data_IF_266781650055
#
_entry.id   IF_266781650055
#
_cell.length_a   1.000
_cell.length_b   1.000
_cell.length_c   1.000
_cell.angle_alpha   90.00
_cell.angle_beta   90.00
_cell.angle_gamma   90.00
#
_symmetry.space_group_name_H-M   'P 1'
#
loop_
_entity.id
_entity.type
_entity.pdbx_description
1 polymer ?
#
# COMPACT_ATOMS: atom_id res chain seq x y z
N UNK A 1 11.21 -3.34 30.40
CA UNK A 1 11.69 -4.68 29.73
C UNK A 1 10.40 -4.66 28.67
N UNK A 2 11.20 -5.61 27.29
CA UNK A 2 10.62 -5.39 26.02
C UNK A 2 9.36 -7.28 26.80
N UNK A 3 8.29 -7.03 25.96
CA UNK A 3 7.15 -8.44 25.74
C UNK A 3 7.32 -8.77 24.55
N UNK A 4 7.42 -9.77 23.92
CA UNK A 4 6.78 -10.07 22.99
C UNK A 4 5.24 -10.58 23.25
N UNK A 5 4.21 -9.68 21.71
CA UNK A 5 2.83 -10.62 22.16
C UNK A 5 2.86 -10.89 20.38
N UNK A 6 1.95 -11.98 19.97
CA UNK A 6 1.38 -12.49 18.93
C UNK A 6 0.36 -11.32 18.11
N UNK A 7 0.11 -10.86 17.09
CA UNK A 7 -0.65 -10.37 16.65
C UNK A 7 -1.65 -11.35 15.46
N UNK A 8 -2.77 -11.59 14.94
CA UNK A 8 -3.07 -12.78 14.07
C UNK A 8 -3.07 -11.88 12.56
N UNK A 9 -2.30 -12.34 11.70
CA UNK A 9 -2.68 -11.72 10.38
C UNK A 9 -2.68 -13.36 9.24
N UNK A 10 -3.53 -12.32 8.12
CA UNK A 10 -3.69 -13.28 7.07
C UNK A 10 -2.94 -12.49 5.90
N UNK A 11 -2.16 -13.55 5.20
CA UNK A 11 -1.30 -13.19 3.91
C UNK A 11 -2.20 -13.53 2.63
N UNK A 12 -2.92 -12.16 2.20
CA UNK A 12 -3.62 -12.57 0.76
C UNK A 12 -2.91 -13.25 -0.49
N UNK A 13 -1.86 -13.33 0.20
CA UNK A 13 -0.87 -14.01 -1.67
C UNK A 13 -0.95 -15.73 -1.09
N UNK A 14 -1.28 -15.78 0.04
CA UNK A 14 -1.28 -17.39 0.30
C UNK A 14 -2.75 -17.47 0.06
N UNK A 15 -3.55 -16.42 0.56
CA UNK A 15 -4.91 -16.60 0.60
C UNK A 15 -5.66 -16.47 -1.00
N UNK A 16 -4.94 -16.10 -1.47
CA UNK A 16 -5.80 -15.60 -3.14
C UNK A 16 -6.00 -16.71 -3.84
N UNK A 17 -7.15 -16.76 -4.76
CA UNK A 17 -7.65 -18.28 -5.58
C UNK A 17 -8.11 -19.34 -4.52
N UNK A 18 -8.35 -19.11 -3.35
CA UNK A 18 -9.06 -19.71 -2.90
C UNK A 18 -9.73 -19.55 -1.30
N UNK A 19 -11.59 -20.37 -1.26
CA UNK A 19 -11.90 -19.82 -0.20
C UNK A 19 -11.50 -18.95 1.12
N UNK A 20 -10.18 -19.20 1.31
CA UNK A 20 -9.79 -17.99 2.37
C UNK A 20 -9.66 -16.96 2.62
N UNK A 21 -9.59 -16.39 0.37
CA UNK A 21 -9.68 -14.68 0.73
C UNK A 21 -10.85 -14.27 1.18
N UNK A 22 -11.65 -14.71 1.19
CA UNK A 22 -13.21 -14.01 2.15
C UNK A 22 -13.07 -13.59 3.51
N UNK A 23 -11.79 -14.57 4.18
CA UNK A 23 -11.44 -13.67 5.59
C UNK A 23 -10.11 -12.95 5.84
N UNK A 24 -10.01 -12.27 4.61
CA UNK A 24 -8.63 -11.14 4.61
C UNK A 24 -9.39 -10.34 5.11
N UNK A 25 -10.31 -9.04 4.58
CA UNK A 25 -10.61 -8.32 4.73
C UNK A 25 -11.22 -8.34 6.69
N UNK A 26 -12.06 -9.23 6.84
CA UNK A 26 -12.83 -9.62 8.20
C UNK A 26 -11.37 -9.44 9.31
N UNK A 27 -9.88 -9.80 9.21
CA UNK A 27 -9.14 -9.98 10.28
C UNK A 27 -8.64 -8.41 10.37
N UNK A 28 -9.12 -7.76 9.79
CA UNK A 28 -8.34 -5.90 9.83
C UNK A 28 -9.56 -5.69 10.89
N UNK A 29 -10.36 -5.67 11.12
CA UNK A 29 -11.07 -5.11 12.63
C UNK A 29 -10.73 -6.15 13.90
N UNK A 30 -10.59 -7.46 13.60
CA UNK A 30 -9.82 -8.35 14.22
C UNK A 30 -8.65 -8.29 14.95
N UNK A 31 -7.99 -7.86 14.02
CA UNK A 31 -6.29 -7.04 14.40
C UNK A 31 -6.50 -6.27 15.57
N UNK A 32 -7.04 -5.25 15.20
CA UNK A 32 -7.50 -3.95 16.19
C UNK A 32 -8.08 -4.32 17.37
N UNK A 33 -9.60 -4.91 17.11
CA UNK A 33 -9.48 -5.21 18.26
C UNK A 33 -9.04 -6.38 19.44
N UNK A 34 -8.54 -7.27 18.97
CA UNK A 34 -7.46 -7.88 19.65
C UNK A 34 -6.16 -7.43 20.24
N UNK A 35 -5.96 -6.32 19.50
CA UNK A 35 -4.13 -5.57 19.60
C UNK A 35 -5.05 -4.74 20.74
N UNK A 36 -5.88 -3.91 20.79
CA UNK A 36 -6.54 -2.79 21.53
C UNK A 36 -6.83 -3.92 23.08
N UNK A 37 -7.49 -4.65 22.75
CA UNK A 37 -8.08 -5.56 24.32
C UNK A 37 -6.67 -5.73 25.01
N UNK A 38 -5.39 -6.42 24.04
CA UNK A 38 -4.13 -7.01 24.82
C UNK A 38 -3.76 -6.02 25.58
N UNK A 39 -3.34 -4.81 24.65
CA UNK A 39 -2.28 -3.40 25.62
C UNK A 39 -3.38 -3.04 26.12
N UNK A 40 -4.15 -2.77 26.59
CA UNK A 40 -5.16 -2.15 27.27
C UNK A 40 -4.83 -3.10 28.56
N UNK A 41 -5.57 -4.55 28.48
CA UNK A 41 -4.95 -5.40 29.34
C UNK A 41 -4.17 -5.35 30.33
N UNK A 42 -2.98 -5.40 29.70
CA UNK A 42 -1.54 -5.55 30.12
C UNK A 42 -0.63 -4.40 30.35
N UNK A 43 -2.00 -3.30 30.05
CA UNK A 43 -1.13 -1.81 30.49
C UNK A 43 0.39 -1.32 29.75
N UNK A 44 0.33 -1.53 28.62
CA UNK A 44 2.09 -1.14 28.06
C UNK A 44 2.23 -0.57 28.00
N UNK A 45 3.46 0.16 28.12
CA UNK A 45 3.74 1.84 28.44
C UNK A 45 4.39 2.35 26.78
N UNK A 46 4.54 1.77 25.93
CA UNK A 46 4.16 1.65 24.19
C UNK A 46 4.53 0.40 23.58
N UNK A 47 4.44 0.95 22.25
CA UNK A 47 4.01 -0.10 21.45
C UNK A 47 5.42 -0.34 20.49
N UNK A 48 5.80 -1.21 19.84
CA UNK A 48 6.66 -1.51 18.76
C UNK A 48 5.87 -2.87 17.46
N UNK A 49 5.08 -1.97 16.34
CA UNK A 49 4.21 -3.13 15.69
C UNK A 49 5.24 -3.25 14.82
N UNK A 50 4.88 -4.79 14.52
CA UNK A 50 5.59 -4.93 13.37
C UNK A 50 4.77 -5.60 12.10
N UNK A 51 4.16 -5.46 11.61
CA UNK A 51 3.32 -5.37 9.91
C UNK A 51 4.03 -5.80 9.05
N UNK A 52 3.26 -6.52 8.30
CA UNK A 52 3.78 -6.94 6.96
C UNK A 52 2.55 -7.10 5.69
N UNK A 53 1.24 -7.42 5.86
CA UNK A 53 0.85 -8.07 4.77
C UNK A 53 -0.60 -6.52 4.77
N UNK A 54 -1.16 -7.23 4.05
CA UNK A 54 -2.38 -6.12 3.30
C UNK A 54 -3.24 -5.50 4.39
N UNK A 55 -3.99 -6.43 5.43
CA UNK A 55 -5.01 -5.98 6.14
C UNK A 55 -4.50 -6.07 7.95
N UNK A 56 -3.35 -6.28 7.89
CA UNK A 56 -2.61 -6.31 9.39
C UNK A 56 -1.81 -4.41 9.41
N UNK A 57 -1.53 -4.36 8.43
CA UNK A 57 -0.90 -2.82 8.31
C UNK A 57 -1.53 -1.75 8.90
N UNK A 58 -3.37 -1.42 8.33
CA UNK A 58 -4.16 -1.27 8.70
C UNK A 58 -4.78 -1.42 9.97
N UNK A 59 -4.85 -2.37 10.47
CA UNK A 59 -5.66 -3.03 11.48
C UNK A 59 -4.68 -2.77 12.67
N UNK A 60 -3.59 -2.78 12.76
CA UNK A 60 -2.55 -1.80 13.75
C UNK A 60 -2.54 -0.63 13.78
N UNK A 61 -2.51 0.03 12.51
CA UNK A 61 -2.73 1.24 12.54
C UNK A 61 -4.29 2.20 13.57
N UNK A 62 -5.08 1.12 12.95
CA UNK A 62 -6.50 1.32 13.83
C UNK A 62 -6.25 1.44 15.32
N UNK A 63 -5.64 -0.22 16.03
CA UNK A 63 -5.68 -0.06 17.30
C UNK A 63 -4.54 0.80 17.87
N UNK A 64 -3.36 1.19 16.95
CA UNK A 64 -2.43 2.34 17.72
C UNK A 64 -3.18 3.89 17.62
N UNK A 65 -4.28 3.96 16.91
CA UNK A 65 -5.38 5.08 17.04
C UNK A 65 -6.01 4.78 18.22
N UNK A 66 -6.37 3.88 18.61
CA UNK A 66 -7.54 3.38 19.32
C UNK A 66 -6.92 3.45 20.83
N UNK A 67 -5.66 3.00 21.26
CA UNK A 67 -4.66 2.63 22.08
C UNK A 67 -4.54 3.91 22.55
N UNK A 68 -3.60 4.68 21.84
CA UNK A 68 -3.54 6.24 21.73
C UNK A 68 -1.85 6.04 22.90
N UNK A 69 -1.61 5.29 22.71
CA UNK A 69 0.14 5.05 23.65
C UNK A 69 1.17 5.39 23.08
N UNK A 70 2.40 5.76 23.21
CA UNK A 70 3.40 6.12 22.27
C UNK A 70 3.76 4.37 21.36
N UNK A 71 3.61 4.62 20.08
CA UNK A 71 3.72 3.37 19.67
C UNK A 71 4.78 4.00 17.96
N UNK A 72 5.43 3.17 17.54
CA UNK A 72 6.51 3.30 16.11
C UNK A 72 6.24 1.95 15.24
N UNK A 73 5.93 1.69 14.08
CA UNK A 73 5.73 0.91 13.20
C UNK A 73 7.14 0.42 12.42
N UNK A 74 7.52 -0.34 12.46
CA UNK A 74 8.48 -1.19 11.98
C UNK A 74 7.97 -2.24 10.73
N UNK A 75 7.53 -2.11 9.33
CA UNK A 75 6.99 -2.98 8.72
C UNK A 75 8.04 -4.17 8.15
N UNK A 76 7.91 -5.35 7.57
CA UNK A 76 8.40 -6.60 7.47
C UNK A 76 9.54 -6.18 6.70
N UNK A 77 9.11 -5.43 5.54
CA UNK A 77 9.37 -4.95 4.06
C UNK A 77 9.28 -5.63 2.91
N UNK A 78 9.31 -5.34 1.87
CA UNK A 78 8.94 -6.14 0.29
C UNK A 78 10.34 -7.10 0.30
N UNK A 79 9.57 -8.14 -0.66
CA UNK A 79 10.74 -8.90 -1.04
C UNK A 79 10.99 -8.40 -2.36
N UNK A 80 12.38 -8.66 -2.77
CA UNK A 80 12.96 -9.28 -3.93
C UNK A 80 12.48 -9.01 -5.52
N UNK A 81 12.50 -8.31 -6.29
CA UNK A 81 11.37 -8.70 -7.69
C UNK A 81 12.61 -10.12 -7.96
N UNK A 82 11.52 -10.66 -8.41
CA UNK A 82 12.20 -12.29 -9.46
C UNK A 82 12.38 -12.07 -10.46
N UNK A 83 13.22 -12.92 -11.08
CA UNK A 83 13.45 -13.05 -12.54
C UNK A 83 13.60 -14.31 -13.37
N UNK A 84 12.62 -14.03 -14.21
CA UNK A 84 12.90 -15.59 -15.36
C UNK A 84 12.76 -14.91 -16.64
N UNK A 85 13.40 -15.72 -17.48
CA UNK A 85 13.79 -15.19 -18.99
C UNK A 85 14.55 -14.00 -19.06
N UNK A 86 15.09 -13.36 -17.40
CA UNK A 86 16.27 -12.00 -17.52
C UNK A 86 14.91 -10.81 -17.14
N UNK A 87 14.00 -10.81 -17.00
CA UNK A 87 13.12 -9.84 -17.03
C UNK A 87 12.40 -10.02 -15.46
N UNK A 88 12.55 -8.96 -14.82
CA UNK A 88 11.88 -8.68 -13.46
C UNK A 88 10.52 -9.22 -13.34
N UNK A 89 9.98 -10.18 -12.15
CA UNK A 89 8.61 -10.04 -12.00
C UNK A 89 8.26 -10.49 -10.45
N UNK A 90 6.76 -10.61 -10.68
CA UNK A 90 5.88 -10.42 -9.70
C UNK A 90 5.24 -11.49 -9.16
N UNK A 91 4.20 -11.09 -8.00
CA UNK A 91 2.87 -12.17 -7.93
C UNK A 91 2.01 -12.02 -9.14
N UNK A 92 2.03 -10.37 -9.92
CA UNK A 92 1.23 -10.50 -11.08
C UNK A 92 1.77 -10.93 -12.02
N UNK A 93 3.02 -10.88 -12.67
CA UNK A 93 2.81 -11.98 -13.65
C UNK A 93 2.94 -13.49 -13.48
N UNK A 94 2.79 -14.29 -12.15
CA UNK A 94 2.37 -15.34 -11.44
C UNK A 94 1.06 -15.51 -12.23
N UNK A 95 0.15 -14.39 -11.90
CA UNK A 95 -1.07 -14.42 -12.22
C UNK A 95 -1.32 -14.89 -13.85
N UNK A 96 -0.57 -14.21 -14.39
CA UNK A 96 -0.41 -14.00 -15.85
C UNK A 96 0.33 -15.22 -16.80
N UNK A 97 1.19 -15.75 -15.79
CA UNK A 97 2.11 -17.02 -16.28
C UNK A 97 0.76 -18.06 -16.25
N UNK A 98 -0.29 -18.55 -14.88
CA UNK A 98 -1.18 -19.05 -14.81
C UNK A 98 -2.32 -19.12 -16.19
N UNK A 99 -2.65 -17.80 -16.33
CA UNK A 99 -3.89 -17.32 -17.23
C UNK A 99 -3.10 -17.71 -18.95
N UNK A 100 -1.80 -17.89 -19.18
CA UNK A 100 -1.32 -18.23 -20.12
C UNK A 100 -1.02 -19.75 -20.26
N UNK A 101 -0.84 -19.90 -19.04
CA UNK A 101 -0.79 -21.50 -19.06
C UNK A 101 -1.97 -22.14 -19.76
N UNK A 102 -3.10 -22.21 -18.76
CA UNK A 102 -4.67 -21.89 -18.87
C UNK A 102 -4.91 -22.25 -20.70
N UNK A 103 -4.34 -20.91 -21.29
CA UNK A 103 -4.58 -20.66 -22.73
C UNK A 103 -3.98 -21.71 -23.22
N UNK A 104 -2.63 -22.20 -23.28
CA UNK A 104 -2.12 -22.96 -23.93
C UNK A 104 -1.00 -22.80 -24.75
N UNK A 105 -0.62 -21.41 -24.31
CA UNK A 105 0.60 -20.70 -24.16
C UNK A 105 2.11 -20.88 -23.81
N UNK A 106 1.85 -21.37 -22.89
CA UNK A 106 2.98 -21.82 -21.85
C UNK A 106 3.04 -22.93 -21.34
N UNK A 107 3.95 -24.25 -21.66
CA UNK A 107 4.19 -25.25 -20.84
C UNK A 107 4.48 -25.23 -19.57
N UNK A 108 4.82 -26.62 -19.69
CA UNK A 108 4.73 -27.29 -17.88
C UNK A 108 6.30 -26.87 -17.33
N UNK A 109 7.03 -26.87 -18.00
CA UNK A 109 8.78 -26.08 -17.73
C UNK A 109 8.65 -25.01 -17.65
N UNK A 110 7.74 -23.99 -18.47
CA UNK A 110 7.82 -22.46 -18.46
C UNK A 110 6.89 -21.53 -17.11
N UNK A 111 5.87 -23.02 -16.99
CA UNK A 111 5.20 -22.53 -15.62
C UNK A 111 6.04 -22.74 -14.43
N UNK A 112 6.54 -23.96 -14.21
CA UNK A 112 7.76 -24.22 -13.09
C UNK A 112 8.53 -23.51 -13.14
N UNK A 113 9.40 -22.74 -14.03
CA UNK A 113 10.36 -21.49 -13.99
C UNK A 113 9.79 -20.28 -12.92
N UNK A 114 8.98 -20.26 -13.42
CA UNK A 114 7.95 -19.01 -12.62
C UNK A 114 7.51 -19.23 -11.35
N UNK A 115 7.21 -20.55 -10.89
CA UNK A 115 6.80 -21.16 -9.56
C UNK A 115 8.12 -21.03 -9.11
N UNK A 116 9.23 -21.45 -9.25
CA UNK A 116 10.58 -21.19 -8.41
C UNK A 116 10.83 -19.83 -8.35
N UNK A 117 10.48 -19.06 -9.60
CA UNK A 117 11.48 -17.13 -9.42
C UNK A 117 10.98 -16.29 -9.21
N UNK A 118 9.78 -16.36 -9.50
CA UNK A 118 8.91 -14.88 -9.13
C UNK A 118 8.87 -13.64 -8.15
N UNK A 119 8.67 -15.02 -7.23
CA UNK A 119 8.79 -14.72 -5.68
C UNK A 119 9.76 -14.92 -4.93
N UNK A 120 10.85 -14.38 -4.98
CA UNK A 120 12.52 -15.20 -4.25
C UNK A 120 12.34 -15.10 -2.83
N UNK A 121 11.92 -14.01 -2.25
CA UNK A 121 12.61 -14.21 -1.01
C UNK A 121 11.69 -13.37 -0.06
N UNK A 122 11.59 -13.32 0.92
CA UNK A 122 10.67 -13.35 2.14
C UNK A 122 10.29 -11.71 1.81
N UNK A 123 8.99 -11.26 2.75
CA UNK A 123 8.58 -9.76 2.76
C UNK A 123 7.10 -9.57 2.10
N UNK A 124 6.73 -8.64 1.93
CA UNK A 124 5.50 -8.12 1.13
C UNK A 124 5.37 -8.51 0.14
N UNK A 125 4.48 -8.29 -0.97
CA UNK A 125 5.06 -8.28 -2.41
C UNK A 125 6.15 -7.28 -3.06
N UNK A 126 6.88 -7.42 -4.32
CA UNK A 126 7.62 -6.65 -4.60
C UNK A 126 7.02 -5.22 -5.47
N UNK A 127 6.07 -5.62 -5.53
CA UNK A 127 4.69 -4.30 -6.09
C UNK A 127 4.43 -3.38 -5.57
N UNK A 128 3.84 -2.29 -6.20
CA UNK A 128 3.04 -1.22 -5.71
C UNK A 128 1.72 -2.05 -5.12
N UNK A 129 1.49 -3.31 -4.50
CA UNK A 129 0.31 -3.75 -4.00
C UNK A 129 -0.35 -2.83 -2.36
N UNK A 130 -1.42 -3.77 -2.06
CA UNK A 130 -1.65 -3.36 -1.00
C UNK A 130 -0.62 -2.84 0.31
N UNK A 131 0.28 -3.95 0.82
CA UNK A 131 1.03 -4.60 1.62
C UNK A 131 1.70 -3.00 1.66
N UNK A 132 2.30 -3.11 0.31
CA UNK A 132 3.46 -1.65 -0.36
C UNK A 132 3.15 -0.36 0.09
N UNK A 133 1.88 -0.30 -0.35
CA UNK A 133 0.73 1.01 -0.42
C UNK A 133 0.59 1.35 1.20
N UNK A 134 0.03 0.60 2.52
CA UNK A 134 0.21 0.52 3.14
C UNK A 134 1.44 1.12 4.19
N UNK A 135 2.44 0.29 4.00
CA UNK A 135 3.87 0.56 4.55
C UNK A 135 4.28 1.60 3.98
N UNK A 136 3.88 2.40 3.12
CA UNK A 136 4.52 3.98 2.20
C UNK A 136 3.52 4.29 3.00
N UNK A 137 2.29 4.37 3.46
CA UNK A 137 1.41 5.19 3.80
C UNK A 137 1.37 5.36 5.33
N UNK A 138 2.17 4.37 6.21
CA UNK A 138 2.64 4.64 7.59
C UNK A 138 3.51 5.39 7.57
N UNK A 139 4.76 5.28 6.66
CA UNK A 139 5.62 6.48 6.40
C UNK A 139 5.15 7.77 6.55
N UNK A 140 4.92 8.05 4.89
CA UNK A 140 3.91 8.86 5.13
C UNK A 140 3.05 9.93 6.61
N UNK A 141 2.34 9.21 7.18
CA UNK A 141 1.32 9.49 8.02
C UNK A 141 2.63 9.78 9.08
N UNK A 142 3.73 9.39 8.82
CA UNK A 142 4.71 9.72 10.24
C UNK A 142 5.12 8.85 11.28
N UNK A 143 3.94 7.43 10.93
CA UNK A 143 4.11 6.29 12.18
C UNK A 143 5.13 5.28 11.76
N UNK A 144 6.18 5.39 10.73
CA UNK A 144 7.13 4.68 10.59
C UNK A 144 8.71 5.86 10.48
N UNK A 145 9.54 4.98 10.25
CA UNK A 145 10.93 5.84 10.35
C UNK A 145 11.08 5.87 8.46
N UNK A 146 12.36 6.62 8.30
CA UNK A 146 12.29 6.94 6.74
C UNK A 146 12.81 5.27 6.87
N UNK A 147 12.57 5.10 4.97
CA UNK A 147 12.75 3.74 4.45
C UNK A 147 11.66 3.02 4.99
N UNK A 148 10.70 2.85 5.96
CA UNK A 148 9.61 2.16 6.62
C UNK A 148 9.08 1.12 5.37
N UNK A 149 8.59 1.62 4.45
CA UNK A 149 7.74 1.33 3.07
C UNK A 149 8.71 0.48 1.95
N UNK A 150 9.77 0.91 2.34
CA UNK A 150 10.51 0.54 0.85
C UNK A 150 11.80 -0.49 0.72
N UNK A 151 12.13 0.20 2.21
CA UNK A 151 13.72 -1.15 2.43
C UNK A 151 13.24 -2.34 2.48
N UNK A 152 14.12 -3.38 1.40
CA UNK A 152 13.48 -4.77 1.44
C UNK A 152 13.85 -5.65 2.57
N UNK A 153 13.28 -6.68 2.85
CA UNK A 153 13.07 -7.23 4.21
C UNK A 153 14.42 -8.44 3.89
N UNK A 154 15.27 -8.60 3.16
CA UNK A 154 15.94 -9.12 2.87
C UNK A 154 17.43 -8.32 3.02
N UNK A 155 17.50 -6.87 3.63
CA UNK A 155 18.65 -5.95 3.40
C UNK A 155 18.76 -5.88 5.22
N UNK A 156 20.25 -6.03 4.84
CA UNK A 156 20.54 -5.72 6.29
C UNK A 156 20.25 -4.07 6.95
N UNK A 157 19.81 -3.29 6.51
CA UNK A 157 19.58 -1.83 6.55
C UNK A 157 17.96 -1.89 6.96
N UNK A 158 16.65 -2.97 6.85
CA UNK A 158 16.06 -3.26 7.58
C UNK A 158 16.02 -3.67 9.10
N UNK A 159 16.94 -4.66 9.25
CA UNK A 159 17.64 -5.15 10.96
C UNK A 159 18.01 -3.16 11.69
N UNK A 160 18.83 -3.22 10.77
CA UNK A 160 19.15 -1.80 11.42
C UNK A 160 17.98 -0.52 11.26
N UNK A 161 16.58 -0.82 10.86
CA UNK A 161 15.62 0.29 10.87
C UNK A 161 14.52 0.04 11.98
N UNK A 162 15.11 -1.27 12.45
CA UNK A 162 14.15 -1.92 13.90
C UNK A 162 14.68 -2.10 14.52
N UNK A 163 16.17 -1.79 14.86
CA UNK A 163 17.03 -1.62 16.00
C UNK A 163 17.07 0.39 16.11
N UNK A 164 17.03 0.71 15.56
CA UNK A 164 16.51 2.43 15.76
C UNK A 164 15.04 2.61 15.67
N UNK A 165 14.14 2.19 15.96
CA UNK A 165 12.69 1.92 16.25
C UNK A 165 12.39 1.40 17.30
N UNK A 166 13.48 0.76 17.75
CA UNK A 166 13.48 0.11 19.77
C UNK A 166 14.20 1.40 19.87
N UNK A 167 14.71 1.67 20.08
CA UNK A 167 15.52 2.87 20.37
C UNK A 167 14.94 4.13 20.42
N UNK A 168 14.04 4.36 19.64
CA UNK A 168 12.77 5.65 18.82
C UNK A 168 11.93 5.36 19.67
N UNK A 169 11.31 4.01 19.80
CA UNK A 169 10.34 4.27 21.09
C UNK A 169 10.30 4.99 22.75
N UNK A 170 11.78 4.31 22.69
CA UNK A 170 12.20 5.36 24.75
C UNK A 170 11.50 6.51 24.30
N UNK A 171 12.09 7.25 23.11
CA UNK A 171 11.96 9.19 23.33
C UNK A 171 10.65 9.09 23.13
N UNK A 172 9.66 8.16 22.35
CA UNK A 172 8.43 8.81 22.45
C UNK A 172 7.71 8.40 23.27
N UNK A 173 8.13 7.67 24.52
CA UNK A 173 7.55 7.19 25.79
C UNK A 173 8.23 8.23 26.56
N UNK A 174 9.30 8.91 26.48
CA UNK A 174 10.05 9.58 27.58
C UNK A 174 8.66 11.27 27.14
N UNK A 175 8.58 11.34 25.93
CA UNK A 175 8.02 12.92 25.61
C UNK A 175 6.17 12.54 25.61
N UNK A 176 6.11 11.49 25.75
CA UNK A 176 4.48 11.31 25.43
C UNK A 176 3.83 11.61 24.37
N UNK A 177 4.86 11.23 23.20
CA UNK A 177 4.57 11.40 21.43
C UNK A 177 3.47 10.58 21.49
N UNK A 178 2.44 10.54 21.32
CA UNK A 178 0.93 9.05 21.06
C UNK A 178 0.57 9.12 19.67
N UNK A 179 -0.02 8.04 19.15
CA UNK A 179 -0.46 8.14 17.92
C UNK A 179 -1.18 9.21 17.27
N UNK A 180 -2.25 9.76 18.42
CA UNK A 180 -2.88 10.73 17.76
C UNK A 180 -2.54 12.11 17.74
N UNK A 181 -1.61 12.57 18.26
CA UNK A 181 -0.45 13.92 18.19
C UNK A 181 0.18 13.70 16.98
N UNK A 182 0.26 12.41 16.56
CA UNK A 182 0.70 12.30 14.63
C UNK A 182 0.27 12.13 13.76
N UNK A 183 -0.99 11.23 13.85
CA UNK A 183 -2.06 10.86 12.95
C UNK A 183 -3.27 11.79 13.42
N UNK A 184 -2.90 13.11 12.43
CA UNK A 184 -4.02 14.23 12.48
C UNK A 184 -4.92 14.57 11.19
N UNK A 185 -5.81 14.85 11.07
CA UNK A 185 -6.30 14.97 9.42
C UNK A 185 -5.17 15.14 8.52
N UNK A 186 -4.23 16.72 8.57
CA UNK A 186 -3.57 16.80 7.76
C UNK A 186 -2.56 16.01 7.78
N UNK A 187 -1.89 15.11 8.36
CA UNK A 187 -1.36 13.92 8.48
C UNK A 187 -2.17 12.22 7.44
N UNK A 188 -2.98 11.95 7.51
CA UNK A 188 -4.52 12.14 6.58
C UNK A 188 -4.09 12.56 5.37
N UNK A 189 -4.24 13.81 5.18
CA UNK A 189 -4.27 14.56 3.72
C UNK A 189 -3.01 14.23 3.17
N UNK A 190 -1.58 14.36 3.87
CA UNK A 190 -0.47 13.84 3.68
C UNK A 190 -0.11 12.55 3.03
N UNK A 191 -1.04 11.36 3.65
CA UNK A 191 -1.00 9.85 3.50
C UNK A 191 -1.65 9.89 1.75
N UNK A 192 -3.14 10.72 2.19
CA UNK A 192 -3.79 10.36 0.82
C UNK A 192 -2.92 11.57 -0.25
N UNK A 193 -2.50 12.32 -0.42
CA UNK A 193 -0.95 13.01 -1.47
C UNK A 193 -0.29 12.06 -2.12
N UNK A 194 0.52 11.62 -0.97
CA UNK A 194 1.55 10.66 -1.19
C UNK A 194 1.29 9.18 -1.86
N UNK A 195 -0.26 8.78 -1.74
CA UNK A 195 -0.58 7.71 -2.38
C UNK A 195 -1.16 8.07 -3.46
N UNK A 196 -1.46 8.97 -3.89
CA UNK A 196 -1.70 9.77 -5.20
C UNK A 196 -0.62 9.36 -6.08
N UNK A 197 0.41 10.62 -5.63
CA UNK A 197 1.54 10.40 -6.10
C UNK A 197 1.91 9.16 -6.69
N UNK A 198 2.29 7.75 -5.65
CA UNK A 198 2.37 6.72 -5.71
C UNK A 198 1.87 5.76 -6.24
N UNK A 199 0.46 6.21 -6.94
CA UNK A 199 -0.36 5.50 -7.39
C UNK A 199 -0.46 4.26 -6.49
N UNK A 200 -0.93 3.89 -5.42
CA UNK A 200 -0.82 2.81 -4.84
C UNK A 200 -2.66 1.99 -5.03
N UNK A 201 -2.34 0.92 -4.20
CA UNK A 201 -3.33 0.37 -4.18
C UNK A 201 -4.97 1.06 -4.10
N UNK A 202 -6.06 0.35 -4.95
CA UNK A 202 -7.50 1.15 -4.72
C UNK A 202 -7.72 0.73 -3.49
N UNK A 203 -7.34 -0.27 -2.53
CA UNK A 203 -7.36 -0.59 -1.07
C UNK A 203 -6.83 0.10 -0.12
N UNK A 204 -5.63 1.47 -0.87
CA UNK A 204 -5.47 2.31 0.31
C UNK A 204 -7.43 3.43 0.64
N UNK A 205 -7.82 3.51 -0.51
CA UNK A 205 -9.59 4.02 -0.02
C UNK A 205 -10.59 3.31 0.69
N UNK A 206 -10.17 2.35 0.94
CA UNK A 206 -10.84 1.63 2.19
C UNK A 206 -10.14 1.79 3.20
N UNK A 207 -8.89 1.75 3.09
CA UNK A 207 -7.98 1.45 4.60
C UNK A 207 -7.72 2.95 5.19
N UNK A 208 -7.18 4.21 4.79
CA UNK A 208 -7.41 5.05 4.99
C UNK A 208 -8.59 6.12 5.31
N UNK A 209 -9.72 5.34 5.09
CA UNK A 209 -10.96 6.06 5.81
C UNK A 209 -11.27 5.16 7.04
N UNK A 210 -10.99 3.90 7.19
CA UNK A 210 -10.76 3.47 8.49
C UNK A 210 -10.09 3.60 9.19
N UNK A 211 -8.95 4.33 9.22
CA UNK A 211 -8.25 4.78 10.03
C UNK A 211 -8.26 6.19 10.33
N UNK A 212 -9.05 7.08 9.37
CA UNK A 212 -9.38 8.71 9.92
C UNK A 212 -10.78 8.32 10.69
N UNK A 213 -11.70 7.34 10.57
CA UNK A 213 -12.78 7.07 11.69
C UNK A 213 -11.91 6.55 12.45
N UNK A 214 -10.77 5.79 13.05
CA UNK A 214 -10.44 6.09 14.68
C UNK A 214 -9.53 6.79 15.06
N UNK A 215 -9.47 8.35 14.39
CA UNK A 215 -9.17 9.28 14.80
C UNK A 215 -9.86 10.45 15.09
N UNK A 216 -11.38 10.10 14.44
CA UNK A 216 -12.67 10.62 14.77
C UNK A 216 -12.44 12.12 13.26
N UNK A 217 -12.31 11.68 12.20
CA UNK A 217 -12.21 12.24 11.18
C UNK A 217 -13.15 11.74 10.10
N UNK A 218 -14.14 12.18 9.85
CA UNK A 218 -15.22 12.10 9.24
C UNK A 218 -14.26 12.17 7.57
N UNK A 219 -14.52 11.29 6.90
CA UNK A 219 -13.75 11.04 5.57
C UNK A 219 -14.59 10.32 4.40
N UNK A 220 -15.37 11.64 3.48
CA UNK A 220 -15.71 11.16 2.59
C UNK A 220 -15.13 10.41 1.32
N UNK A 221 -15.48 9.77 0.27
CA UNK A 221 -14.31 8.93 -0.70
C UNK A 221 -14.50 10.49 -1.58
N UNK A 222 -15.44 10.86 -1.80
CA UNK A 222 -15.50 11.97 -2.67
C UNK A 222 -14.16 12.78 -2.38
N UNK A 223 -13.66 13.20 -1.15
CA UNK A 223 -12.94 14.34 -0.85
C UNK A 223 -11.48 13.89 -1.95
N UNK A 224 -11.59 12.18 -1.65
CA UNK A 224 -10.26 11.73 -2.58
C UNK A 224 -9.70 12.19 -3.96
N UNK A 225 -10.65 12.68 -4.56
CA UNK A 225 -10.74 13.47 -5.97
C UNK A 225 -10.15 14.57 -6.16
N UNK A 226 -10.55 15.33 -4.85
CA UNK A 226 -10.37 16.66 -4.58
C UNK A 226 -8.58 16.89 -4.42
N UNK A 227 -8.00 15.98 -3.78
CA UNK A 227 -6.82 15.44 -3.62
C UNK A 227 -6.31 14.66 -5.29
N UNK A 228 -6.32 14.21 -5.63
CA UNK A 228 -5.98 13.21 -6.72
C UNK A 228 -5.87 14.22 -8.40
N UNK A 229 -6.77 15.62 -7.78
CA UNK A 229 -6.78 16.82 -9.01
C UNK A 229 -5.96 17.73 -8.98
N UNK A 230 -5.47 17.72 -8.32
CA UNK A 230 -4.13 18.47 -7.02
C UNK A 230 -2.91 17.71 -7.42
N UNK A 231 -2.46 16.66 -7.16
CA UNK A 231 -1.23 15.47 -6.89
C UNK A 231 -1.01 14.82 -8.16
N UNK A 232 0.22 14.96 -8.92
CA UNK A 232 0.53 14.60 -9.85
C UNK A 232 0.97 13.47 -9.50
N UNK A 233 0.88 12.17 -10.45
CA UNK A 233 1.40 10.83 -10.49
C UNK A 233 2.77 10.73 -10.82
N UNK A 234 3.86 10.31 -9.60
CA UNK A 234 5.20 10.71 -10.20
C UNK A 234 5.95 9.28 -10.11
N UNK A 235 5.21 8.03 -9.80
CA UNK A 235 5.90 6.66 -9.95
C UNK A 235 4.41 5.54 -10.96
N UNK A 236 5.29 4.85 -11.29
CA UNK A 236 4.63 3.97 -12.01
C UNK A 236 5.53 2.45 -11.96
N UNK A 237 4.85 2.06 -10.55
CA UNK A 237 5.76 0.91 -10.27
C UNK A 237 5.08 -0.35 -10.36
N UNK A 238 4.92 -1.65 -10.15
CA UNK A 238 4.29 -2.73 -10.88
C UNK A 238 3.13 -2.89 -9.94
N UNK A 239 1.69 -2.91 -10.26
CA UNK A 239 1.29 -3.95 -12.33
C UNK A 239 1.31 -2.30 -12.63
N UNK A 240 1.44 -0.79 -12.22
CA UNK A 240 1.05 -0.09 -13.42
C UNK A 240 2.45 0.31 -14.14
N UNK A 241 3.44 -0.65 -13.89
CA UNK A 241 4.64 -0.34 -14.57
C UNK A 241 5.59 -1.49 -14.48
N UNK A 242 6.86 -1.00 -14.84
CA UNK A 242 7.87 -2.38 -14.77
C UNK A 242 8.90 -1.63 -13.55
N UNK A 243 8.68 -0.21 -12.57
CA UNK A 243 9.86 -0.57 -11.98
C UNK A 243 9.24 -1.12 -10.47
N UNK A 244 9.83 -1.49 -9.31
CA UNK A 244 9.46 -1.98 -8.19
C UNK A 244 9.70 -1.26 -6.63
N UNK A 245 9.20 -1.61 -5.68
CA UNK A 245 9.64 -1.58 -4.67
C UNK A 245 11.19 -0.92 -4.35
N UNK A 246 11.83 -1.69 -4.47
CA UNK A 246 13.57 -2.06 -4.39
C UNK A 246 14.07 -0.96 -5.53
N UNK A 247 13.68 -0.68 -6.56
CA UNK A 247 14.03 0.55 -7.85
C UNK A 247 13.71 1.96 -6.71
N UNK A 248 12.11 1.80 -6.48
CA UNK A 248 11.70 3.18 -5.22
C UNK A 248 12.61 3.39 -3.87
N UNK A 249 13.32 2.21 -3.72
CA UNK A 249 13.60 2.46 -2.11
C UNK A 249 15.42 2.96 -2.66
N UNK A 250 15.79 2.68 -4.07
CA UNK A 250 17.54 3.08 -4.03
C UNK A 250 17.12 4.64 -4.86
N UNK A 251 15.57 4.70 -5.49
CA UNK A 251 15.66 6.43 -6.07
C UNK A 251 15.40 7.46 -4.75
N UNK A 252 15.53 7.06 -3.72
CA UNK A 252 14.94 7.72 -2.34
C UNK A 252 14.07 7.50 -1.23
N UNK A 253 13.49 6.58 -1.43
CA UNK A 253 12.48 6.17 -0.95
C UNK A 253 10.70 7.10 -1.02
N UNK A 254 9.89 6.90 0.20
CA UNK A 254 8.55 7.91 0.50
C UNK A 254 9.19 9.50 0.20
N UNK A 255 10.18 9.56 1.44
CA UNK A 255 10.44 10.72 1.55
C UNK A 255 11.02 11.95 0.52
N UNK A 256 11.61 10.68 -0.62
CA UNK A 256 11.69 11.58 -2.12
C UNK A 256 10.56 11.85 -2.75
N UNK A 257 9.80 11.67 -2.95
CA UNK A 257 8.64 11.77 -3.40
C UNK A 257 7.86 12.53 -2.32
N UNK A 258 7.61 12.69 -1.31
CA UNK A 258 7.72 13.48 -0.65
C UNK A 258 7.82 15.20 -0.61
N UNK A 259 9.54 15.27 -0.80
CA UNK A 259 9.97 15.91 -1.33
C UNK A 259 10.02 16.57 -2.50
N UNK A 260 9.79 15.46 -3.76
CA UNK A 260 9.15 16.47 -4.60
C UNK A 260 7.74 17.14 -4.64
N UNK A 261 7.10 16.50 -4.15
CA UNK A 261 5.54 17.10 -4.07
C UNK A 261 5.80 18.67 -3.12
N UNK A 262 6.44 18.67 -1.88
CA UNK A 262 6.57 19.65 -1.11
C UNK A 262 7.10 20.97 -2.12
N UNK A 263 8.06 20.59 -3.24
CA UNK A 263 8.33 21.42 -4.21
C UNK A 263 7.09 22.20 -4.69
N UNK A 264 5.88 21.88 -4.78
CA UNK A 264 4.95 22.88 -5.11
C UNK A 264 3.80 22.84 -3.99
N UNK A 265 4.11 23.10 -3.07
CA UNK A 265 3.76 22.90 -1.70
C UNK A 265 2.66 22.01 -1.13
N UNK A 266 2.23 21.00 -1.32
CA UNK A 266 1.34 19.58 -1.47
C UNK A 266 1.48 19.35 -0.01
N UNK A 267 1.93 19.41 0.68
CA UNK A 267 2.01 18.76 1.71
C UNK A 267 1.98 19.64 3.20
N UNK A 268 1.30 19.38 4.20
CA UNK A 268 1.50 19.94 4.97
C UNK A 268 2.57 19.42 6.37
N UNK A 269 3.34 20.18 6.46
CA UNK A 269 5.00 20.36 6.70
C UNK A 269 4.98 19.99 8.28
N UNK A 270 3.89 21.02 8.81
CA UNK A 270 4.06 20.72 10.33
C UNK A 270 3.91 19.80 11.21
N UNK A 271 3.49 18.54 10.24
CA UNK A 271 2.75 16.93 11.02
C UNK A 271 3.89 17.23 11.69
N UNK A 272 3.47 16.55 13.00
CA UNK A 272 4.99 15.66 14.13
C UNK A 272 4.89 14.74 13.71
N UNK A 273 6.04 13.27 13.94
CA UNK A 273 6.36 12.17 13.04
C UNK A 273 6.85 11.68 14.62
N UNK A 274 6.96 10.36 14.20
CA UNK A 274 7.67 9.46 15.11
C UNK A 274 8.81 9.87 15.72
N UNK A 275 9.94 10.72 14.61
CA UNK A 275 11.12 10.82 15.00
C UNK A 275 10.87 11.71 15.96
N UNK A 276 9.88 12.68 16.79
CA UNK A 276 9.91 13.90 17.34
C UNK A 276 10.03 15.37 16.63
N UNK A 277 9.95 14.68 15.11
CA UNK A 277 10.70 16.25 14.09
C UNK A 277 9.02 16.34 13.47
N UNK A 278 8.94 17.67 12.69
CA UNK A 278 7.95 17.64 12.16
C UNK A 278 8.03 16.76 10.23
N UNK A 279 7.05 16.85 9.60
CA UNK A 279 7.35 15.73 8.13
C UNK A 279 8.53 17.02 7.20
N UNK A 280 8.42 18.76 7.37
CA UNK A 280 8.84 19.39 6.71
C UNK A 280 10.71 18.90 6.94
N UNK A 281 11.23 18.83 8.45
CA UNK A 281 12.21 18.55 8.75
C UNK A 281 13.03 16.88 8.30
N UNK A 282 12.05 15.99 8.48
CA UNK A 282 12.29 15.03 7.74
C UNK A 282 13.04 15.01 6.63
N UNK A 283 11.72 15.54 5.71
CA UNK A 283 12.02 15.09 4.24
C UNK A 283 13.35 16.56 3.64
N UNK A 284 13.44 17.25 4.27
CA UNK A 284 14.17 18.32 4.05
C UNK A 284 15.45 17.55 3.57
N UNK A 285 16.15 17.74 2.06
CA UNK A 285 17.51 17.40 1.99
C UNK A 285 17.16 15.38 1.39
N UNK A 286 15.66 15.64 0.86
CA UNK A 286 15.90 14.04 0.53
C UNK A 286 15.56 13.88 -0.85
N UNK A 287 16.84 13.80 -1.42
CA UNK A 287 16.83 13.95 -2.84
C UNK A 287 16.39 12.85 -3.92
N UNK A 288 15.43 12.88 -4.29
CA UNK A 288 15.36 12.13 -6.23
C UNK A 288 16.79 11.28 -6.64
N UNK A 289 16.68 10.31 -6.45
CA UNK A 289 18.50 9.83 -7.17
C UNK A 289 17.41 9.08 -8.35
N UNK A 290 16.98 8.95 -8.76
CA UNK A 290 16.42 8.63 -10.21
C UNK A 290 15.49 8.79 -10.71
N UNK A 291 15.41 9.96 -11.34
CA UNK A 291 14.09 10.96 -12.33
C UNK A 291 13.31 9.16 -13.09
N UNK A 292 13.72 8.41 -13.48
CA UNK A 292 13.29 7.37 -14.39
C UNK A 292 12.30 6.43 -13.31
N UNK A 293 12.42 6.39 -12.41
CA UNK A 293 11.40 5.94 -10.91
C UNK A 293 10.40 6.87 -10.63
N UNK A 294 11.54 7.94 -10.13
CA UNK A 294 10.13 8.87 -8.96
C UNK A 294 10.59 10.27 -10.16
N UNK A 295 9.93 10.01 -11.06
CA UNK A 295 9.30 11.74 -12.04
C UNK A 295 9.44 13.07 -11.29
N UNK A 296 10.47 13.77 -11.43
CA UNK A 296 10.14 15.37 -10.98
C UNK A 296 8.94 15.80 -11.01
N UNK A 297 8.42 16.53 -10.64
CA UNK A 297 7.26 17.47 -10.09
C UNK A 297 6.76 17.76 -11.55
N UNK A 298 7.58 18.48 -12.08
CA UNK A 298 7.20 19.63 -13.22
C UNK A 298 7.30 18.34 -14.51
N UNK A 299 7.68 17.19 -14.36
CA UNK A 299 7.41 16.14 -15.95
C UNK A 299 6.66 14.45 -15.13
N UNK A 300 5.63 15.05 -14.63
CA UNK A 300 5.15 13.94 -13.90
C UNK A 300 4.30 12.75 -15.27
N UNK A 301 4.16 11.60 -14.55
CA UNK A 301 3.23 10.70 -15.47
C UNK A 301 1.71 11.17 -16.19
N UNK A 302 0.96 11.74 -14.94
CA UNK A 302 0.09 12.26 -15.12
C UNK A 302 -0.21 13.47 -14.25
N UNK A 303 -0.87 14.54 -14.64
CA UNK A 303 -0.94 16.05 -13.70
C UNK A 303 -1.56 15.63 -12.77
N UNK A 304 -2.57 14.51 -12.64
CA UNK A 304 -3.79 14.30 -11.71
C UNK A 304 -3.00 12.28 -11.34
N UNK A 305 -3.56 12.56 -9.87
CA UNK A 305 -3.01 11.50 -8.99
C UNK A 305 -3.37 9.87 -9.57
N UNK A 306 -2.98 8.94 -8.92
CA UNK A 306 -3.00 7.38 -9.57
C UNK A 306 -3.92 6.94 -9.15
N UNK A 307 -4.76 7.32 -8.77
CA UNK A 307 -6.36 6.78 -8.09
C UNK A 307 -7.41 8.19 -8.66
N UNK A 308 -8.78 7.41 -8.76
CA UNK A 308 -9.60 8.29 -8.79
C UNK A 308 -11.06 7.28 -8.01
N UNK A 309 -11.87 8.38 -7.68
CA UNK A 309 -13.17 7.78 -7.72
C UNK A 309 -14.29 8.09 -8.52
N UNK A 310 -15.03 7.33 -8.88
CA UNK A 310 -15.96 7.34 -10.26
C UNK A 310 -17.18 7.47 -9.72
N UNK A 311 -18.24 7.96 -10.23
CA UNK A 311 -19.56 7.87 -9.99
C UNK A 311 -20.64 7.56 -10.79
N UNK A 312 -21.84 6.82 -10.87
CA UNK A 312 -22.84 6.68 -12.27
C UNK A 312 -23.78 5.68 -11.69
N UNK A 313 -24.95 5.85 -12.22
CA UNK A 313 -25.93 4.53 -12.02
C UNK A 313 -25.33 3.56 -11.76
N UNK A 314 -24.25 3.35 -12.21
CA UNK A 314 -23.90 1.71 -11.37
C UNK A 314 -23.25 1.61 -10.16
N UNK A 315 -22.79 2.64 -9.99
CA UNK A 315 -21.86 2.89 -8.63
C UNK A 315 -22.46 4.39 -7.99
N UNK A 316 -23.50 5.16 -7.82
CA UNK A 316 -23.94 6.03 -7.50
C UNK A 316 -23.30 6.66 -6.06
N UNK A 317 -22.88 5.52 -5.15
CA UNK A 317 -22.19 6.65 -3.77
C UNK A 317 -20.49 6.34 -4.03
N UNK A 318 -20.15 5.76 -5.15
CA UNK A 318 -18.80 6.16 -5.85
C UNK A 318 -17.87 4.70 -6.25
N UNK A 319 -16.76 4.18 -6.62
CA UNK A 319 -16.50 3.47 -6.94
C UNK A 319 -14.59 3.67 -7.11
N UNK A 320 -13.47 3.16 -7.11
CA UNK A 320 -12.26 3.04 -6.92
C UNK A 320 -11.81 2.38 -8.19
N UNK A 321 -10.57 3.62 -8.83
CA UNK A 321 -10.36 2.88 -9.64
C UNK A 321 -8.21 3.31 -9.70
N UNK A 322 -7.81 2.46 -10.23
CA UNK A 322 -6.47 2.64 -10.10
C UNK A 322 -6.10 3.23 -11.71
N UNK A 323 -6.29 4.37 -11.70
CA UNK A 323 -6.29 5.20 -12.86
C UNK A 323 -4.41 5.16 -13.42
N UNK A 324 -3.43 4.98 -12.96
CA UNK A 324 -2.21 4.96 -13.01
C UNK A 324 -2.08 3.26 -14.15
N UNK A 325 -2.43 2.65 -13.61
CA UNK A 325 -3.02 1.10 -14.09
C UNK A 325 -3.80 1.25 -15.77
N UNK A 326 -4.77 1.96 -15.95
CA UNK A 326 -5.29 2.06 -17.11
C UNK A 326 -5.04 2.64 -18.38
N UNK A 327 -4.99 1.95 -19.86
CA UNK A 327 -4.13 2.00 -20.99
C UNK A 327 -5.63 3.72 -21.22
N UNK A 328 -4.74 4.44 -22.40
CA UNK A 328 -5.56 5.92 -22.39
C UNK A 328 -6.92 5.07 -23.29
N UNK A 329 -6.50 4.53 -23.89
CA UNK A 329 -7.81 3.84 -25.04
C UNK A 329 -9.04 3.18 -23.92
N UNK A 330 -8.90 3.05 -22.39
CA UNK A 330 -9.92 2.67 -21.46
C UNK A 330 -10.14 3.08 -20.79
N UNK A 331 -9.72 4.46 -20.98
CA UNK A 331 -10.47 5.51 -20.22
C UNK A 331 -11.71 6.14 -20.71
N UNK A 332 -12.29 5.81 -22.01
CA UNK A 332 -14.01 5.68 -22.29
C UNK A 332 -14.09 4.64 -23.26
N UNK A 333 -14.86 3.54 -22.78
CA UNK A 333 -15.55 2.13 -23.20
C UNK A 333 -17.19 2.28 -23.41
N UNK A 334 -17.53 1.61 -23.88
CA UNK A 334 -18.90 0.96 -24.44
C UNK A 334 -18.82 -0.40 -24.19
N UNK A 335 -19.49 -1.63 -24.32
CA UNK A 335 -19.62 -2.61 -24.82
C UNK A 335 -20.92 -3.16 -23.56
N UNK A 336 -21.02 -4.58 -24.55
CA UNK A 336 -22.25 -5.58 -23.60
C UNK A 336 -21.73 -5.78 -22.57
N UNK A 337 -22.64 -5.99 -21.21
CA UNK A 337 -22.18 -6.18 -19.56
C UNK A 337 -22.22 -7.89 -20.06
N UNK A 338 -21.51 -9.00 -19.62
CA UNK A 338 -21.23 -9.74 -18.87
C UNK A 338 -21.39 -9.58 -17.11
N UNK A 339 -22.67 -9.65 -16.79
CA UNK A 339 -23.17 -10.23 -15.50
C UNK A 339 -23.05 -11.53 -14.60
N UNK A 340 -22.09 -11.73 -13.97
CA UNK A 340 -21.80 -12.83 -12.78
C UNK A 340 -21.78 -12.26 -11.51
N UNK A 341 -22.41 -13.85 -10.95
CA UNK A 341 -22.71 -13.37 -9.50
C UNK A 341 -21.43 -13.91 -8.34
N UNK A 342 -20.50 -14.26 -9.04
CA UNK A 342 -19.06 -14.21 -8.02
C UNK A 342 -17.72 -14.58 -9.02
N UNK A 343 -17.02 -14.19 -8.48
CA UNK A 343 -15.28 -13.96 -9.44
C UNK A 343 -15.25 -15.48 -9.83
N UNK A 344 -15.44 -16.63 -9.21
CA UNK A 344 -15.23 -17.91 -9.86
C UNK A 344 -16.33 -18.15 -11.06
N UNK A 345 -17.08 -18.09 -11.22
CA UNK A 345 -18.05 -18.15 -12.60
C UNK A 345 -17.65 -17.01 -13.35
N UNK A 346 -17.16 -16.17 -13.22
CA UNK A 346 -16.69 -14.98 -14.10
C UNK A 346 -15.07 -15.56 -14.62
N UNK A 347 -14.23 -16.18 -13.87
CA UNK A 347 -12.79 -16.68 -14.37
C UNK A 347 -12.82 -18.06 -14.50
N UNK A 348 -14.39 -18.60 -14.84
CA UNK A 348 -14.61 -20.08 -15.59
C UNK A 348 -15.28 -19.49 -17.12
N UNK A 349 -16.08 -18.18 -17.03
CA UNK A 349 -16.62 -17.83 -18.70
C UNK A 349 -15.04 -17.14 -19.01
N UNK A 350 -14.53 -16.62 -18.57
CA UNK A 350 -13.36 -16.00 -19.26
C UNK A 350 -11.63 -17.28 -19.79
N UNK A 351 -11.58 -18.45 -19.04
CA UNK A 351 -11.25 -19.43 -19.02
C UNK A 351 -11.68 -20.59 -20.45
N UNK A 352 -13.04 -20.59 -20.73
CA UNK A 352 -13.72 -20.95 -21.94
C UNK A 352 -14.09 -20.20 -22.83
N UNK A 353 -13.56 -18.96 -22.70
CA UNK A 353 -13.76 -18.07 -23.72
C UNK A 353 -15.06 -17.59 -24.16
N UNK A 354 -15.61 -17.69 -23.34
CA UNK A 354 -17.14 -16.90 -23.19
C UNK A 354 -17.34 -15.38 -22.82
N UNK A 355 -16.42 -14.90 -22.99
CA UNK A 355 -16.14 -13.69 -22.54
C UNK A 355 -15.23 -13.33 -24.28
N UNK A 356 -15.91 -12.08 -24.96
CA UNK A 356 -15.18 -11.40 -26.29
C UNK A 356 -14.64 -10.03 -25.77
N UNK A 357 -13.71 -9.59 -26.84
CA UNK A 357 -13.27 -8.34 -27.24
C UNK A 357 -14.29 -7.25 -26.91
N UNK A 358 -14.41 -6.53 -26.27
CA UNK A 358 -15.12 -5.29 -26.56
C UNK A 358 -16.14 -5.83 -25.15
N UNK A 359 -16.37 -6.53 -24.44
CA UNK A 359 -17.36 -7.21 -23.60
C UNK A 359 -16.94 -6.58 -22.02
N UNK A 360 -17.92 -5.73 -21.26
CA UNK A 360 -17.41 -5.28 -20.01
C UNK A 360 -17.80 -6.45 -18.93
N UNK A 361 -16.97 -7.00 -18.08
CA UNK A 361 -17.56 -7.85 -16.94
C UNK A 361 -17.87 -6.89 -15.88
N UNK A 362 -19.11 -7.57 -15.49
CA UNK A 362 -19.28 -7.02 -14.17
C UNK A 362 -19.97 -8.18 -12.92
N UNK A 363 -18.97 -7.67 -11.70
CA UNK A 363 -19.43 -9.12 -10.79
C UNK A 363 -20.09 -8.33 -9.86
N UNK A 364 -21.02 -9.13 -9.23
CA UNK A 364 -21.99 -8.84 -8.26
C UNK A 364 -22.03 -9.62 -6.73
#
# INVERSE_FOLDING_TARGET
TPIMVPAIAVCDGIAMGHIGMKYSLVTRDLIADSTEALAMAHQFDGLVMIPNCDKNVPGLLMAAARVNIPTIFVSGGPMLAGHVKGQKTSLSSMFEAVGSYAAGKMNDEEIYEFENKACPTCGSCSGMYTANSMNCLTEALGMGLRGNGTIPAVYSARLQLAKHAGMQIMELVRNNIRPRDIMTEDAILNALTVDMALGCSTNSMLHLPAIAHEIGMDFEIDFANGISEKTPNLCHLAPAGHTYIEDLNEAGGVYAVMNELNKKGLLHTDCLTVTGKTVGENIAGCENKNPDVIRPIDHPYSETGGLAVLKGNLAPDGSVVKRSAVCDEMLVHEGPARIFESDEEATEAIKTGKINPGDVIVIR
#
